data_IF_159419332823
#
_entry.id   IF_159419332823
#
_cell.length_a   1.000
_cell.length_b   1.000
_cell.length_c   1.000
_cell.angle_alpha   90.00
_cell.angle_beta   90.00
_cell.angle_gamma   90.00
#
_symmetry.space_group_name_H-M   'P 1'
#
loop_
_entity.id
_entity.type
_entity.pdbx_description
1 polymer ?
#
# COMPACT_ATOMS: atom_id res chain seq x y z
N UNK A 1 37.79 50.23 -68.08
CA UNK A 1 37.03 49.07 -67.40
C UNK A 1 37.63 47.76 -66.82
N UNK A 2 37.02 47.38 -65.53
CA UNK A 2 37.77 46.34 -65.12
C UNK A 2 37.54 45.03 -65.53
N UNK A 3 38.48 44.27 -65.85
CA UNK A 3 38.21 43.17 -66.11
C UNK A 3 38.19 41.46 -65.14
N UNK A 4 36.75 41.74 -64.54
CA UNK A 4 36.19 40.78 -63.72
C UNK A 4 36.85 39.32 -63.96
N UNK A 5 38.50 38.83 -63.15
CA UNK A 5 38.70 37.46 -63.52
C UNK A 5 38.04 36.97 -62.52
N UNK A 6 36.98 35.80 -63.62
CA UNK A 6 36.37 34.60 -62.59
C UNK A 6 37.42 33.61 -62.89
N UNK A 7 37.46 33.28 -61.13
CA UNK A 7 38.37 32.31 -60.88
C UNK A 7 37.35 30.65 -61.21
N UNK A 8 38.22 29.87 -62.30
CA UNK A 8 37.62 28.68 -62.74
C UNK A 8 38.49 27.85 -61.96
N UNK A 9 37.79 27.72 -60.52
CA UNK A 9 37.52 26.11 -59.38
C UNK A 9 37.55 25.46 -60.16
N UNK A 10 39.08 24.47 -60.95
CA UNK A 10 39.02 23.26 -60.95
C UNK A 10 38.44 22.05 -60.35
N UNK A 11 37.63 21.42 -60.56
CA UNK A 11 37.18 20.07 -59.76
C UNK A 11 38.41 19.17 -60.11
N UNK A 12 39.27 19.08 -59.29
CA UNK A 12 40.17 17.67 -59.50
C UNK A 12 39.14 16.74 -59.07
N UNK A 13 39.05 15.56 -60.27
CA UNK A 13 38.25 14.74 -59.77
C UNK A 13 38.76 13.44 -58.68
N UNK A 14 37.68 13.15 -57.51
CA UNK A 14 38.22 11.87 -56.58
C UNK A 14 38.63 10.89 -57.64
N UNK A 15 39.75 10.40 -56.63
CA UNK A 15 40.07 9.02 -57.10
C UNK A 15 38.87 7.89 -56.79
N UNK A 16 39.12 6.86 -57.20
CA UNK A 16 38.71 5.48 -57.02
C UNK A 16 38.61 4.88 -55.87
N UNK A 17 40.48 5.24 -55.02
CA UNK A 17 40.25 4.61 -53.65
C UNK A 17 40.53 6.06 -52.57
N UNK A 18 40.20 7.24 -52.72
CA UNK A 18 39.83 8.42 -52.43
C UNK A 18 38.70 8.33 -51.68
N UNK A 19 37.65 7.77 -52.55
CA UNK A 19 35.87 7.19 -52.38
C UNK A 19 35.89 6.02 -51.38
N UNK A 20 36.98 5.17 -51.87
CA UNK A 20 36.82 3.80 -51.08
C UNK A 20 37.48 4.10 -49.64
N UNK A 21 38.39 4.68 -49.34
CA UNK A 21 39.23 5.42 -48.15
C UNK A 21 37.69 6.23 -46.90
N UNK A 22 37.55 7.25 -47.77
CA UNK A 22 36.45 7.96 -47.36
C UNK A 22 35.12 7.35 -46.69
N UNK A 23 34.91 6.27 -47.63
CA UNK A 23 33.87 5.19 -47.08
C UNK A 23 34.57 4.31 -46.14
N UNK A 24 35.48 4.17 -45.81
CA UNK A 24 35.77 2.97 -44.92
C UNK A 24 36.12 3.69 -43.32
N UNK A 25 36.35 4.80 -43.52
CA UNK A 25 36.45 6.23 -42.54
C UNK A 25 34.97 6.06 -41.61
N UNK A 26 34.47 6.61 -42.88
CA UNK A 26 33.10 6.73 -42.24
C UNK A 26 32.14 6.00 -41.77
N UNK A 27 32.13 4.58 -42.02
CA UNK A 27 31.73 3.26 -41.59
C UNK A 27 32.56 3.33 -40.55
N UNK A 28 33.54 3.26 -40.34
CA UNK A 28 34.50 3.31 -38.59
C UNK A 28 33.99 4.44 -37.85
N UNK A 29 33.50 5.42 -38.50
CA UNK A 29 33.14 6.65 -37.12
C UNK A 29 31.72 6.84 -37.01
N UNK A 30 31.23 5.84 -37.54
CA UNK A 30 29.59 5.61 -37.62
C UNK A 30 29.34 4.74 -36.56
N UNK A 31 29.76 3.31 -36.91
CA UNK A 31 30.09 2.25 -36.37
C UNK A 31 30.77 2.54 -34.72
N UNK A 32 32.09 3.09 -34.07
CA UNK A 32 31.91 3.62 -33.05
C UNK A 32 31.33 4.26 -32.40
N UNK A 33 30.76 5.17 -33.03
CA UNK A 33 29.59 6.24 -32.13
C UNK A 33 28.18 5.52 -32.06
N UNK A 34 27.78 5.13 -32.89
CA UNK A 34 26.45 4.22 -32.23
C UNK A 34 26.92 3.20 -31.31
N UNK A 35 28.16 2.31 -31.69
CA UNK A 35 28.55 1.27 -30.28
C UNK A 35 28.62 2.50 -28.65
N UNK A 36 29.02 3.46 -28.74
CA UNK A 36 29.30 4.33 -27.51
C UNK A 36 27.69 4.90 -27.11
N UNK A 37 27.21 5.06 -28.31
CA UNK A 37 25.63 5.82 -28.17
C UNK A 37 24.70 4.38 -27.51
N UNK A 38 24.97 3.36 -27.88
CA UNK A 38 24.00 2.27 -27.38
C UNK A 38 24.73 1.80 -25.93
N UNK A 39 26.09 1.62 -25.67
CA UNK A 39 26.58 1.33 -24.40
C UNK A 39 26.32 2.45 -23.29
N UNK A 40 26.12 3.70 -23.82
CA UNK A 40 25.07 4.81 -23.21
C UNK A 40 23.86 5.09 -22.80
N UNK A 41 22.98 4.55 -23.54
CA UNK A 41 21.80 4.03 -23.46
C UNK A 41 21.56 2.57 -22.78
N UNK A 42 22.06 1.65 -22.66
CA UNK A 42 21.97 0.36 -22.06
C UNK A 42 22.42 1.06 -20.28
N UNK A 43 23.21 1.87 -19.87
CA UNK A 43 23.65 2.20 -18.76
C UNK A 43 22.84 3.05 -18.26
N UNK A 44 21.97 3.94 -19.17
CA UNK A 44 21.14 4.86 -18.41
C UNK A 44 19.64 3.86 -18.26
N UNK A 45 19.26 2.97 -18.90
CA UNK A 45 18.13 2.29 -18.50
C UNK A 45 18.43 1.19 -17.19
N UNK A 46 19.94 1.22 -16.84
CA UNK A 46 20.14 0.42 -15.93
C UNK A 46 19.91 1.19 -14.67
N UNK A 47 20.93 2.08 -14.54
CA UNK A 47 20.60 3.29 -13.68
C UNK A 47 18.78 3.73 -13.63
N UNK A 48 18.12 3.99 -14.52
CA UNK A 48 16.89 4.02 -14.46
C UNK A 48 15.94 2.66 -13.23
N UNK A 49 16.37 1.90 -13.75
CA UNK A 49 15.90 0.74 -13.11
C UNK A 49 16.15 0.40 -11.92
N UNK A 50 17.51 0.53 -11.15
CA UNK A 50 17.53 0.80 -10.26
C UNK A 50 17.59 1.95 -9.28
N UNK A 51 17.18 3.03 -9.95
CA UNK A 51 16.26 4.31 -9.10
C UNK A 51 15.09 3.46 -8.75
N UNK A 52 14.58 3.08 -9.75
CA UNK A 52 13.22 3.17 -9.48
C UNK A 52 12.93 1.53 -8.20
N UNK A 53 13.57 0.83 -7.99
CA UNK A 53 13.68 -0.29 -7.64
C UNK A 53 14.13 0.30 -5.80
N UNK A 54 14.63 1.33 -5.70
CA UNK A 54 15.49 2.13 -4.18
C UNK A 54 14.14 2.67 -4.01
N UNK A 55 13.41 3.33 -5.14
CA UNK A 55 12.33 3.98 -4.73
C UNK A 55 10.80 3.36 -4.05
N UNK A 56 10.82 2.32 -4.97
CA UNK A 56 9.63 1.36 -4.46
C UNK A 56 10.04 0.64 -2.85
N UNK A 57 11.55 0.05 -2.71
CA UNK A 57 12.13 -0.05 -1.45
C UNK A 57 11.34 1.06 -0.55
N UNK A 58 11.88 1.91 -0.54
CA UNK A 58 11.52 2.85 0.39
C UNK A 58 10.26 3.58 0.67
N UNK A 59 9.49 3.27 -0.07
CA UNK A 59 7.80 3.56 -0.15
C UNK A 59 7.36 2.37 0.70
N UNK A 60 7.85 1.49 0.13
CA UNK A 60 7.17 -0.21 0.86
C UNK A 60 7.47 -0.26 2.18
N UNK A 61 8.88 0.33 2.76
CA UNK A 61 8.95 0.64 3.96
C UNK A 61 8.34 1.67 4.66
N UNK A 62 8.06 2.78 4.26
CA UNK A 62 7.58 4.14 4.46
C UNK A 62 5.95 3.49 4.85
N UNK A 63 5.09 2.70 3.82
CA UNK A 63 3.73 2.71 4.11
C UNK A 63 3.70 1.49 5.01
N UNK A 64 4.69 0.44 5.75
CA UNK A 64 4.58 -0.93 6.31
C UNK A 64 4.60 -0.12 7.49
N UNK A 65 5.93 1.33 8.01
CA UNK A 65 6.28 1.72 9.22
C UNK A 65 5.02 2.72 9.56
N UNK A 66 4.03 2.99 8.58
CA UNK A 66 3.00 3.98 9.16
C UNK A 66 2.03 3.11 9.64
N UNK A 67 1.64 2.38 8.90
CA UNK A 67 0.55 1.35 9.54
C UNK A 67 1.45 0.80 11.05
N UNK A 68 2.47 -0.18 11.15
CA UNK A 68 2.69 -0.10 12.36
C UNK A 68 2.59 1.00 13.37
N UNK A 69 3.29 2.20 13.34
CA UNK A 69 3.09 2.84 14.03
C UNK A 69 2.14 3.29 14.94
N UNK A 70 0.81 2.91 14.48
CA UNK A 70 -0.41 3.23 14.66
C UNK A 70 -1.30 1.84 14.98
N UNK A 71 -0.40 0.78 15.23
CA UNK A 71 -1.39 -0.55 15.35
C UNK A 71 -1.56 -0.39 16.92
N UNK A 72 -2.68 -1.07 17.12
CA UNK A 72 -3.46 -1.20 18.53
C UNK A 72 -3.81 -0.15 18.85
N UNK A 73 -4.06 1.04 18.04
CA UNK A 73 -4.86 2.37 18.66
C UNK A 73 -5.97 2.28 18.19
N UNK A 74 -7.20 1.90 19.05
CA UNK A 74 -8.39 1.81 18.73
C UNK A 74 -9.63 3.10 19.36
N UNK A 75 -8.73 4.35 19.14
CA UNK A 75 -9.31 5.43 19.94
C UNK A 75 -9.23 5.54 21.15
N UNK A 76 -10.41 5.55 22.36
CA UNK A 76 -10.50 6.51 23.53
C UNK A 76 -9.85 5.07 24.61
N UNK A 77 -10.43 3.62 24.02
CA UNK A 77 -10.50 2.53 25.09
C UNK A 77 -9.16 1.45 24.15
N UNK A 78 -8.54 0.87 25.34
CA UNK A 78 -7.90 -0.28 24.26
C UNK A 78 -8.29 -1.27 23.65
N UNK A 79 -8.21 -1.77 23.11
CA UNK A 79 -8.84 -2.95 21.94
C UNK A 79 -9.42 -3.84 22.66
N UNK A 80 -9.11 -4.32 24.31
CA UNK A 80 -9.27 -5.34 24.76
C UNK A 80 -11.04 -5.00 25.64
N UNK A 81 -11.18 -4.01 25.47
CA UNK A 81 -12.35 -3.22 26.42
C UNK A 81 -12.98 -3.08 25.02
N UNK A 82 -12.90 -3.25 23.85
CA UNK A 82 -14.03 -2.93 22.79
C UNK A 82 -14.72 -4.14 22.59
N UNK A 83 -16.21 -3.98 22.66
CA UNK A 83 -17.31 -5.29 22.59
C UNK A 83 -17.73 -5.18 20.71
N UNK A 84 -18.01 -6.09 20.38
CA UNK A 84 -18.69 -6.24 19.29
C UNK A 84 -19.76 -6.28 19.14
N UNK A 85 -20.61 -5.37 18.07
CA UNK A 85 -22.17 -4.86 17.82
C UNK A 85 -23.02 -6.36 17.94
N UNK A 86 -24.12 -6.53 18.63
CA UNK A 86 -24.96 -7.14 18.38
C UNK A 86 -25.43 -8.29 16.72
N UNK A 87 -25.72 -7.04 16.21
CA UNK A 87 -26.28 -6.83 14.86
C UNK A 87 -24.77 -7.05 13.72
N UNK A 88 -23.71 -6.99 14.41
CA UNK A 88 -22.52 -6.80 14.00
C UNK A 88 -22.41 -8.03 12.35
N UNK A 89 -22.82 -7.75 11.05
CA UNK A 89 -22.72 -8.59 9.87
C UNK A 89 -21.06 -9.71 9.88
N UNK A 90 -21.56 -10.60 9.60
CA UNK A 90 -19.86 -11.67 9.37
C UNK A 90 -19.29 -10.76 8.12
N UNK A 91 -18.24 -11.30 8.40
CA UNK A 91 -17.07 -10.34 6.70
C UNK A 91 -17.80 -11.61 6.08
N UNK A 92 -18.10 -10.96 4.30
CA UNK A 92 -18.51 -11.90 3.29
C UNK A 92 -17.09 -11.97 2.72
N UNK A 93 -17.04 -13.53 2.47
CA UNK A 93 -16.14 -14.31 1.97
C UNK A 93 -15.18 -15.09 2.94
N UNK A 94 -13.90 -15.39 2.96
CA UNK A 94 -13.19 -15.61 3.31
C UNK A 94 -12.31 -14.68 4.81
N UNK A 95 -12.96 -14.71 6.13
CA UNK A 95 -12.15 -14.10 6.69
C UNK A 95 -10.78 -14.80 7.45
N UNK A 96 -9.77 -13.50 7.97
CA UNK A 96 -8.70 -14.31 8.12
C UNK A 96 -8.81 -15.48 9.57
N UNK A 97 -7.84 -16.78 9.54
CA UNK A 97 -8.45 -17.79 10.52
C UNK A 97 -7.85 -16.72 12.23
N UNK A 98 -8.67 -17.32 12.67
CA UNK A 98 -8.31 -17.06 14.46
C UNK A 98 -8.15 -15.58 14.61
N UNK A 99 -6.71 -15.62 15.70
CA UNK A 99 -6.55 -13.96 15.72
C UNK A 99 -6.29 -13.44 14.71
N UNK A 100 -5.86 -13.52 13.54
CA UNK A 100 -6.42 -12.86 11.88
C UNK A 100 -7.45 -12.32 11.62
N UNK A 101 -8.69 -12.84 12.17
CA UNK A 101 -10.17 -12.33 11.60
C UNK A 101 -10.60 -11.09 12.00
N UNK A 102 -10.99 -10.33 11.20
CA UNK A 102 -10.81 -9.03 10.87
C UNK A 102 -11.67 -8.09 11.95
N UNK A 103 -12.09 -8.76 12.85
CA UNK A 103 -13.24 -8.38 13.99
C UNK A 103 -12.27 -8.57 15.21
N UNK A 104 -11.40 -9.61 15.24
CA UNK A 104 -10.17 -10.01 16.31
C UNK A 104 -10.07 -8.76 16.60
N UNK A 105 -10.30 -7.93 17.30
CA UNK A 105 -9.66 -6.66 18.02
C UNK A 105 -8.73 -6.40 18.98
N UNK A 106 -8.30 -7.35 19.33
CA UNK A 106 -7.58 -7.99 20.60
C UNK A 106 -6.20 -8.10 20.25
N UNK A 107 -5.83 -9.02 19.27
CA UNK A 107 -5.06 -9.34 18.55
C UNK A 107 -4.94 -8.43 17.14
N UNK A 108 -4.13 -7.49 17.73
CA UNK A 108 -3.84 -5.57 16.78
C UNK A 108 -2.27 -6.46 15.86
N UNK A 109 -2.25 -6.91 16.48
CA UNK A 109 -0.60 -7.31 15.48
C UNK A 109 -0.36 -8.78 15.70
N UNK A 110 -0.15 -8.99 14.42
CA UNK A 110 -0.10 -10.46 13.89
C UNK A 110 1.14 -10.86 12.73
N UNK A 111 2.19 -11.64 13.39
CA UNK A 111 2.80 -11.99 12.23
C UNK A 111 2.88 -13.50 11.66
N UNK A 112 2.94 -13.44 10.34
CA UNK A 112 2.88 -14.64 9.72
C UNK A 112 3.85 -15.21 8.84
N UNK A 113 4.11 -16.48 8.68
CA UNK A 113 5.12 -16.55 7.33
C UNK A 113 4.03 -17.66 6.32
N UNK A 114 4.13 -17.37 5.06
CA UNK A 114 3.24 -17.92 4.08
C UNK A 114 4.06 -19.44 3.85
N UNK A 115 3.05 -20.58 4.09
CA UNK A 115 3.66 -21.79 3.55
C UNK A 115 4.34 -21.88 2.40
N UNK A 116 4.58 -23.27 1.86
CA UNK A 116 5.54 -23.66 0.67
C UNK A 116 4.22 -23.21 -0.59
N UNK A 117 3.05 -23.46 -0.87
CA UNK A 117 2.17 -22.88 -1.09
C UNK A 117 1.27 -21.53 -1.85
N UNK A 118 1.98 -21.16 -0.90
CA UNK A 118 1.83 -19.79 -0.55
C UNK A 118 0.65 -19.23 0.17
N UNK A 119 -0.07 -20.30 1.10
CA UNK A 119 -1.09 -20.39 1.75
C UNK A 119 -0.63 -19.23 3.13
N UNK A 120 -1.53 -18.73 3.16
CA UNK A 120 -1.34 -17.53 4.63
C UNK A 120 -2.88 -17.26 5.64
N UNK A 121 -2.72 -17.67 6.84
CA UNK A 121 -3.48 -17.04 7.68
C UNK A 121 -5.24 -17.35 7.35
N UNK A 122 -5.42 -18.27 6.53
CA UNK A 122 -6.49 -18.77 5.55
C UNK A 122 -7.49 -17.90 4.65
N UNK A 123 -6.82 -16.56 4.75
CA UNK A 123 -7.22 -15.21 4.04
C UNK A 123 -6.56 -15.21 2.65
N UNK A 124 -5.29 -15.57 2.55
CA UNK A 124 -4.20 -15.75 2.02
C UNK A 124 -3.77 -16.72 1.05
N UNK A 125 -3.77 -16.77 -0.23
CA UNK A 125 -3.79 -18.28 -1.08
C UNK A 125 -3.05 -17.87 -1.99
N UNK A 126 -2.15 -16.61 -2.37
CA UNK A 126 -1.90 -16.22 -3.84
C UNK A 126 -0.22 -15.82 -3.28
N UNK A 127 0.59 -15.78 -2.15
CA UNK A 127 1.61 -15.06 -1.40
C UNK A 127 2.80 -15.77 -2.30
N UNK A 128 3.82 -14.96 -2.25
CA UNK A 128 5.21 -15.80 -2.36
C UNK A 128 5.71 -16.69 -1.67
N UNK A 129 5.96 -17.70 -1.44
CA UNK A 129 6.30 -19.04 -0.90
C UNK A 129 7.48 -18.91 0.45
N UNK A 130 7.35 -18.65 1.31
CA UNK A 130 7.80 -18.77 2.39
C UNK A 130 8.29 -17.53 2.96
N UNK A 131 7.30 -15.73 2.31
CA UNK A 131 7.83 -14.91 2.95
C UNK A 131 7.21 -13.91 4.12
N UNK A 132 7.21 -13.68 4.58
CA UNK A 132 6.75 -12.36 5.92
C UNK A 132 4.80 -12.01 5.62
N UNK A 133 3.75 -12.31 6.42
CA UNK A 133 2.45 -11.86 6.06
C UNK A 133 2.79 -10.65 7.88
N UNK A 134 2.23 -9.83 8.06
CA UNK A 134 1.66 -8.92 8.93
C UNK A 134 0.09 -8.44 8.78
N UNK A 135 -0.57 -8.75 9.70
CA UNK A 135 -1.40 -8.27 10.14
C UNK A 135 -1.55 -7.06 11.31
N UNK A 136 -2.22 -5.62 10.52
CA UNK A 136 -2.17 -4.88 11.77
C UNK A 136 -4.02 -4.27 11.54
N UNK A 137 -3.91 -3.99 12.68
CA UNK A 137 -5.36 -3.87 13.28
C UNK A 137 -5.21 -1.94 13.90
N UNK A 138 -6.07 -1.27 13.50
CA UNK A 138 -6.12 0.04 14.00
C UNK A 138 -7.30 0.82 13.55
N UNK A 139 -7.50 2.24 14.21
CA UNK A 139 -8.73 2.99 13.50
C UNK A 139 -7.64 3.91 12.96
N UNK A 140 -8.35 4.60 12.29
CA UNK A 140 -7.68 6.17 11.51
C UNK A 140 -7.69 7.12 12.77
N UNK A 141 -7.22 8.08 12.69
CA UNK A 141 -6.94 9.08 14.08
C UNK A 141 -7.54 10.16 13.04
N UNK A 142 -8.50 10.09 12.76
CA UNK A 142 -9.89 10.87 12.31
C UNK A 142 -10.90 11.01 13.00
N UNK A 143 -11.26 11.33 14.20
CA UNK A 143 -12.25 11.53 14.97
C UNK A 143 -13.49 11.73 14.37
N UNK A 144 -14.62 10.96 14.78
CA UNK A 144 -15.49 11.39 14.13
C UNK A 144 -16.62 12.03 15.54
N UNK A 145 -17.16 12.83 16.07
CA UNK A 145 -18.25 13.30 16.73
C UNK A 145 -19.33 14.48 16.98
N UNK A 146 -20.30 14.13 17.58
CA UNK A 146 -21.47 15.28 17.59
C UNK A 146 -20.65 16.27 18.14
N UNK A 147 -21.14 17.41 17.56
CA UNK A 147 -20.54 18.39 17.44
C UNK A 147 -18.95 19.02 16.50
N UNK A 148 -19.11 17.73 15.69
CA UNK A 148 -17.92 18.39 14.79
C UNK A 148 -18.18 18.62 13.16
N UNK A 149 -17.81 19.79 12.50
CA UNK A 149 -18.44 20.22 11.31
C UNK A 149 -17.96 18.11 9.89
N UNK A 150 -18.58 17.72 9.71
CA UNK A 150 -19.87 17.67 9.09
C UNK A 150 -21.33 17.69 9.70
N UNK A 151 -21.69 17.93 11.02
CA UNK A 151 -23.15 18.38 11.67
C UNK A 151 -23.31 19.58 11.09
N UNK A 152 -24.64 19.21 10.38
CA UNK A 152 -25.10 20.13 9.53
C UNK A 152 -26.38 21.17 10.24
N UNK A 153 -26.58 20.84 11.73
CA UNK A 153 -27.05 21.70 12.43
C UNK A 153 -26.16 21.67 13.42
N UNK A 154 -25.26 21.37 13.89
CA UNK A 154 -24.11 21.99 14.89
C UNK A 154 -24.55 22.18 16.42
N UNK A 155 -25.48 21.30 16.66
CA UNK A 155 -26.18 21.06 17.49
C UNK A 155 -25.51 19.58 18.02
N UNK A 156 -25.32 19.44 19.49
CA UNK A 156 -25.09 18.29 20.29
C UNK A 156 -26.71 17.75 20.06
N UNK A 157 -27.07 16.76 19.71
CA UNK A 157 -28.49 16.21 19.50
C UNK A 157 -28.41 14.61 19.82
N UNK A 158 -27.38 14.26 20.14
CA UNK A 158 -27.32 12.65 20.25
C UNK A 158 -27.05 11.78 18.94
N UNK A 159 -26.54 12.35 18.01
CA UNK A 159 -26.72 11.51 16.89
C UNK A 159 -25.20 12.19 16.17
N UNK A 160 -24.32 11.13 15.95
CA UNK A 160 -23.45 11.24 14.78
C UNK A 160 -23.51 11.15 13.32
N UNK A 161 -23.61 12.51 12.83
CA UNK A 161 -23.59 12.52 11.64
C UNK A 161 -22.14 12.33 10.81
N UNK A 162 -22.13 11.70 9.66
CA UNK A 162 -20.69 11.30 9.06
C UNK A 162 -20.72 9.64 9.35
N UNK A 163 -21.17 9.07 9.64
CA UNK A 163 -20.87 7.46 9.59
C UNK A 163 -21.78 7.01 8.10
N UNK A 164 -21.00 6.51 7.46
CA UNK A 164 -20.93 6.02 6.31
C UNK A 164 -20.97 4.90 6.18
N UNK A 165 -22.50 4.22 4.85
CA UNK A 165 -22.54 2.49 5.21
C UNK A 165 -21.34 1.81 4.97
N UNK A 166 -20.24 1.81 4.34
CA UNK A 166 -19.30 1.64 3.54
C UNK A 166 -17.85 1.05 4.58
N UNK A 167 -18.19 1.30 5.74
CA UNK A 167 -17.36 1.11 6.77
C UNK A 167 -17.55 0.87 7.79
N UNK A 168 -16.61 -0.10 8.33
CA UNK A 168 -16.78 -0.26 9.85
C UNK A 168 -16.21 0.98 10.81
N UNK A 169 -16.89 0.77 11.95
CA UNK A 169 -16.18 2.02 12.73
C UNK A 169 -16.03 1.90 14.61
N UNK A 170 -15.10 1.91 15.27
CA UNK A 170 -15.28 1.61 16.51
C UNK A 170 -15.99 3.63 17.31
N UNK A 171 -16.85 3.11 17.92
CA UNK A 171 -17.67 4.14 18.82
C UNK A 171 -17.00 3.60 20.47
N UNK A 172 -16.44 4.59 20.74
CA UNK A 172 -15.63 4.19 21.79
C UNK A 172 -15.71 5.56 22.67
N UNK A 173 -16.00 5.93 23.99
CA UNK A 173 -15.32 6.83 25.28
C UNK A 173 -14.84 5.83 26.29
N UNK A 174 -14.27 6.87 27.10
CA UNK A 174 -13.50 6.53 28.53
C UNK A 174 -13.85 5.32 29.15
N UNK A 175 -15.14 4.57 29.35
CA UNK A 175 -15.49 3.32 29.42
C UNK A 175 -15.93 2.15 28.74
N UNK A 176 -16.93 2.60 28.08
CA UNK A 176 -17.17 1.65 26.65
C UNK A 176 -17.30 2.41 25.58
N UNK A 177 -16.56 1.01 24.42
CA UNK A 177 -16.67 0.52 23.14
C UNK A 177 -17.20 -0.33 22.84
N UNK A 178 -17.53 0.05 21.16
CA UNK A 178 -18.53 -1.17 20.65
C UNK A 178 -17.61 -0.77 18.97
N UNK A 179 -18.05 -1.58 18.21
CA UNK A 179 -17.21 -2.07 17.02
C UNK A 179 -18.66 -2.25 16.29
N UNK A 180 -19.09 -1.60 15.52
CA UNK A 180 -19.92 -2.00 14.49
C UNK A 180 -19.57 -1.25 12.96
N UNK A 181 -20.88 -2.02 12.03
CA UNK A 181 -20.56 -2.01 10.59
C UNK A 181 -21.37 -0.51 10.85
N UNK A 182 -21.52 0.21 9.55
CA UNK A 182 -21.81 1.70 9.41
C UNK A 182 -23.04 1.35 8.54
N UNK A 183 -23.30 0.23 7.95
CA UNK A 183 -24.44 0.26 7.16
C UNK A 183 -25.45 -0.60 8.50
N UNK A 184 -25.23 -0.80 9.40
CA UNK A 184 -25.97 -1.15 10.55
C UNK A 184 -26.93 0.70 11.51
N UNK A 185 -27.99 0.37 12.44
CA UNK A 185 -27.99 0.81 13.19
C UNK A 185 -26.65 1.48 14.29
N UNK A 186 -26.24 2.72 14.05
CA UNK A 186 -25.24 3.28 14.84
C UNK A 186 -25.48 3.08 16.23
N UNK A 187 -24.61 2.77 17.12
CA UNK A 187 -24.38 2.98 18.69
C UNK A 187 -24.93 4.26 19.11
N UNK A 188 -26.30 4.41 20.09
CA UNK A 188 -26.61 5.76 20.44
C UNK A 188 -25.42 6.37 21.53
N UNK A 189 -25.15 7.42 21.43
CA UNK A 189 -24.62 8.23 22.38
C UNK A 189 -25.19 8.91 23.05
N UNK A 190 -26.45 8.68 23.49
CA UNK A 190 -27.13 9.92 24.65
C UNK A 190 -27.11 9.56 25.89
N UNK A 191 -27.24 10.70 26.87
CA UNK A 191 -27.33 9.71 28.60
C UNK A 191 -27.75 8.04 28.57
N UNK A 192 -27.13 7.66 29.15
CA UNK A 192 -27.93 6.21 29.37
C UNK A 192 -27.94 5.04 27.67
N UNK A 193 -27.43 5.73 26.75
CA UNK A 193 -27.12 4.92 25.98
C UNK A 193 -26.31 4.07 25.54
N UNK A 194 -26.02 3.77 24.30
CA UNK A 194 -24.92 2.35 24.47
C UNK A 194 -23.43 2.89 25.02
N UNK A 195 -23.19 3.84 23.88
CA UNK A 195 -21.82 4.55 24.56
C UNK A 195 -22.17 6.22 24.67
N UNK A 196 -22.19 6.53 25.60
CA UNK A 196 -22.75 7.61 26.40
C UNK A 196 -21.45 9.02 25.97
N UNK A 197 -21.96 10.18 24.98
CA UNK A 197 -20.64 11.18 24.94
C UNK A 197 -19.73 10.17 24.10
N UNK A 198 -19.59 9.22 23.27
CA UNK A 198 -19.14 8.62 22.71
C UNK A 198 -18.23 9.09 21.42
N UNK A 199 -17.38 8.83 20.99
CA UNK A 199 -16.16 9.15 19.26
C UNK A 199 -16.58 8.42 18.79
N UNK A 200 -16.53 8.30 17.52
CA UNK A 200 -16.42 7.20 16.49
C UNK A 200 -15.31 7.61 15.82
N UNK A 201 -14.50 6.20 15.05
CA UNK A 201 -13.14 6.06 14.25
C UNK A 201 -13.65 4.99 13.27
N UNK A 202 -13.38 5.59 12.80
CA UNK A 202 -12.92 4.60 10.79
C UNK A 202 -12.45 2.95 11.31
N UNK A 203 -12.40 2.18 11.76
CA UNK A 203 -12.05 1.09 11.87
C UNK A 203 -11.02 0.38 10.51
N UNK A 204 -9.87 -0.08 10.57
CA UNK A 204 -9.24 -0.71 10.00
C UNK A 204 -8.42 -1.82 9.63
N UNK A 205 -8.33 -2.77 8.93
CA UNK A 205 -7.35 -4.01 8.84
C UNK A 205 -6.73 -3.91 8.05
N UNK A 206 -5.68 -4.17 7.75
CA UNK A 206 -4.15 -4.26 6.69
C UNK A 206 -3.77 -5.73 7.03
N UNK A 207 -3.81 -6.19 6.20
CA UNK A 207 -2.81 -7.27 6.17
C UNK A 207 -1.65 -7.26 5.01
N UNK A 208 -0.48 -7.17 5.25
CA UNK A 208 0.56 -6.89 4.32
C UNK A 208 1.30 -7.91 3.81
N UNK A 209 1.26 -8.41 2.43
CA UNK A 209 2.26 -9.52 2.04
C UNK A 209 2.77 -9.47 0.71
N UNK A 210 3.71 -10.01 0.62
CA UNK A 210 4.37 -10.29 -1.07
C UNK A 210 3.16 -10.70 -1.86
N UNK A 211 2.64 -11.06 -2.82
CA UNK A 211 1.99 -11.59 -3.52
C UNK A 211 2.30 -12.07 -4.97
N UNK A 212 2.07 -13.36 -5.02
CA UNK A 212 2.46 -13.66 -6.67
C UNK A 212 1.42 -13.23 -7.47
N UNK A 213 1.30 -12.50 -8.23
CA UNK A 213 0.08 -12.62 -9.28
C UNK A 213 0.14 -13.04 -10.57
N UNK A 214 1.02 -14.00 -10.93
CA UNK A 214 1.34 -15.37 -11.58
C UNK A 214 1.88 -14.11 -12.87
N UNK A 215 2.82 -13.17 -12.44
CA UNK A 215 3.70 -12.10 -13.76
C UNK A 215 4.99 -12.66 -12.60
N UNK A 216 6.36 -12.52 -13.48
CA UNK A 216 7.46 -12.66 -13.86
C UNK A 216 8.17 -11.72 -12.29
N UNK A 217 6.96 -10.44 -11.80
CA UNK A 217 7.40 -9.56 -10.99
C UNK A 217 6.55 -9.79 -9.60
N UNK A 218 7.17 -10.41 -8.39
CA UNK A 218 6.20 -10.43 -7.09
C UNK A 218 6.13 -8.66 -7.09
N UNK A 219 4.68 -8.81 -6.19
CA UNK A 219 4.59 -7.31 -5.61
C UNK A 219 4.48 -6.93 -4.35
N UNK A 220 4.44 -5.90 -3.16
CA UNK A 220 3.76 -5.98 -2.01
C UNK A 220 2.35 -5.70 -2.71
N UNK A 221 1.52 -6.41 -1.63
CA UNK A 221 0.12 -6.07 -1.89
C UNK A 221 -0.55 -6.04 -0.46
N UNK A 222 -1.68 -5.79 -0.22
CA UNK A 222 -2.22 -5.56 1.03
C UNK A 222 -3.58 -6.19 1.26
N UNK A 223 -4.49 -6.64 1.65
CA UNK A 223 -5.78 -7.28 2.19
C UNK A 223 -6.48 -5.57 3.11
N UNK A 224 -7.22 -5.40 2.23
CA UNK A 224 -8.79 -4.36 3.25
C UNK A 224 -9.66 -4.78 3.81
N UNK A 225 -10.34 -4.20 4.46
CA UNK A 225 -11.37 -4.53 4.95
C UNK A 225 -12.05 -3.16 4.18
N UNK A 226 -13.37 -3.92 3.51
CA UNK A 226 -13.78 -2.97 2.70
C UNK A 226 -15.38 -3.04 2.81
N UNK A 227 -16.22 -2.36 2.21
CA UNK A 227 -17.56 -2.95 1.35
C UNK A 227 -17.93 -3.64 -0.08
N UNK A 228 -18.45 -4.48 -0.27
CA UNK A 228 -18.18 -5.62 -1.32
C UNK A 228 -19.89 -4.38 -2.05
N UNK A 229 -20.59 -3.79 -1.86
CA UNK A 229 -21.63 -3.62 -2.31
C UNK A 229 -23.25 -4.21 -1.42
N UNK A 230 -22.62 -5.41 -0.29
CA UNK A 230 -23.78 -5.66 0.50
C UNK A 230 -23.09 -5.87 1.40
N UNK A 231 -22.18 -6.32 2.10
CA UNK A 231 -21.59 -6.22 3.32
C UNK A 231 -19.82 -5.90 3.51
N UNK A 232 -19.36 -5.88 4.61
CA UNK A 232 -17.96 -6.01 4.96
C UNK A 232 -17.39 -7.10 4.50
N UNK A 233 -15.97 -6.73 3.78
CA UNK A 233 -15.34 -8.41 3.18
C UNK A 233 -13.50 -7.85 2.96
N UNK A 234 -13.03 -8.53 2.88
CA UNK A 234 -11.60 -8.58 2.71
C UNK A 234 -11.62 -9.07 1.27
N UNK A 235 -11.04 -7.10 0.81
CA UNK A 235 -10.19 -6.68 -0.60
C UNK A 235 -8.72 -6.32 -0.61
N UNK A 236 -8.36 -7.06 -1.81
CA UNK A 236 -6.97 -7.10 -2.45
C UNK A 236 -6.68 -6.27 -2.93
N UNK A 237 -5.42 -5.67 -2.59
CA UNK A 237 -5.00 -4.00 -3.30
C UNK A 237 -3.84 -3.85 -3.50
N UNK A 238 -3.09 -3.95 -4.51
CA UNK A 238 -1.72 -4.18 -5.06
C UNK A 238 -0.91 -2.55 -5.01
N UNK A 239 0.06 -2.71 -4.22
CA UNK A 239 0.43 -1.03 -4.28
C UNK A 239 2.10 -1.31 -4.77
N UNK A 240 2.67 -1.74 -4.87
CA UNK A 240 4.40 -2.06 -4.87
C UNK A 240 4.93 -2.84 -6.04
N UNK A 241 5.26 -2.92 -7.34
CA UNK A 241 5.59 -4.25 -8.17
C UNK A 241 7.34 -4.67 -7.94
N UNK A 242 8.30 -5.61 -7.73
CA UNK A 242 9.53 -5.44 -7.40
C UNK A 242 10.18 -6.20 -6.03
N UNK A 243 8.64 -5.72 -5.09
CA UNK A 243 9.33 -6.66 -3.66
C UNK A 243 8.99 -8.28 -3.79
N UNK A 244 10.36 -8.62 -3.45
CA UNK A 244 10.70 -10.11 -3.93
C UNK A 244 10.23 -10.43 -2.46
N UNK A 245 10.72 -10.02 -1.70
CA UNK A 245 10.36 -10.90 0.14
C UNK A 245 10.42 -9.83 1.41
N UNK A 246 9.56 -9.95 2.29
CA UNK A 246 8.88 -9.30 3.49
C UNK A 246 9.80 -10.33 4.76
N UNK A 247 10.20 -9.52 5.57
CA UNK A 247 10.92 -10.46 6.82
C UNK A 247 10.67 -9.45 8.16
N UNK A 248 10.31 -9.49 9.06
CA UNK A 248 9.90 -9.05 10.42
C UNK A 248 11.23 -9.36 11.43
N UNK A 249 11.44 -8.89 12.11
CA UNK A 249 12.35 -9.23 12.91
C UNK A 249 11.24 -8.86 14.48
N UNK A 250 10.93 -9.54 15.19
CA UNK A 250 10.57 -9.07 16.89
C UNK A 250 11.69 -9.19 17.88
N UNK A 251 11.85 -8.66 19.04
CA UNK A 251 12.49 -8.56 20.14
C UNK A 251 11.21 -9.51 20.87
N UNK A 252 11.23 -10.06 22.19
CA UNK A 252 10.57 -10.73 22.91
C UNK A 252 11.01 -10.87 24.09
N UNK A 253 11.07 -9.78 25.08
CA UNK A 253 11.04 -10.20 26.36
C UNK A 253 10.49 -11.17 27.14
N UNK A 254 11.22 -12.41 27.34
CA UNK A 254 9.64 -13.63 27.81
C UNK A 254 10.07 -13.66 29.48
N UNK A 255 11.36 -13.06 29.72
CA UNK A 255 11.55 -13.03 31.51
C UNK A 255 11.59 -11.77 32.15
N UNK A 256 10.41 -10.89 31.05
CA UNK A 256 10.33 -9.59 32.05
C UNK A 256 11.26 -8.89 32.62
N UNK A 257 12.39 -8.76 32.24
CA UNK A 257 13.59 -8.38 32.83
C UNK A 257 14.22 -6.52 32.49
N UNK A 258 13.34 -6.72 30.87
CA UNK A 258 13.61 -5.31 30.35
C UNK A 258 15.04 -4.81 30.24
#
# INVERSE_FOLDING_TARGET
>A
MKKLILSKYKMVGLSLVELMVAMFVGMILIGGTASVYLASKRSYIEVERMARMTQNSRFAVQMVSEALIHAGYTGELPAGSIELDTNLGAIAGTDCAGAAAAYDIEHYMIAAVSDGSGAALDCITDAMPNTGVIVIKNVRPMRIRDIDPPDTDGVADGTIEGIETTNAYIMANNVRGILFDGADTAPTIVAGGDVPDGNAWIYQVQVYYVRDNGTDTPQLSRKILSWNGASMALATEDLIEGVENLSFMFGSDSNADG
#
